data_IF_934919607899
#
_entry.id   IF_934919607899
#
_cell.length_a   1.000
_cell.length_b   1.000
_cell.length_c   1.000
_cell.angle_alpha   90.00
_cell.angle_beta   90.00
_cell.angle_gamma   90.00
#
_symmetry.space_group_name_H-M   'P 1'
#
loop_
_entity.id
_entity.type
_entity.pdbx_description
1 polymer ?
#
# COMPACT_ATOMS: atom_id res chain seq x y z
N UNK A 1 15.21 -3.34 -15.77
CA UNK A 1 14.62 -3.03 -14.81
C UNK A 1 15.33 -1.40 -13.61
N UNK A 2 14.42 -0.45 -14.54
CA UNK A 2 15.03 0.57 -13.15
C UNK A 2 14.06 1.32 -12.66
N UNK A 3 14.44 1.83 -11.66
CA UNK A 3 13.23 1.83 -10.28
C UNK A 3 14.21 3.21 -9.84
N UNK A 4 12.69 3.94 -9.91
CA UNK A 4 12.10 5.15 -9.17
C UNK A 4 11.64 5.30 -7.60
N UNK A 5 11.76 6.29 -6.95
CA UNK A 5 10.91 6.74 -5.97
C UNK A 5 10.19 8.05 -5.92
N UNK A 6 8.94 8.16 -5.35
CA UNK A 6 8.62 9.15 -4.65
C UNK A 6 8.60 9.50 -3.62
N UNK A 7 9.28 9.80 -2.62
CA UNK A 7 9.30 9.89 -1.21
C UNK A 7 8.66 10.98 -0.61
N UNK A 8 7.96 11.32 -0.68
CA UNK A 8 7.47 13.17 -0.44
C UNK A 8 6.10 12.91 -1.63
N UNK A 9 4.81 13.72 -0.60
CA UNK A 9 3.64 13.58 -1.25
C UNK A 9 3.78 14.75 -1.76
N UNK A 10 5.18 16.08 -1.67
CA UNK A 10 4.80 17.08 -2.69
C UNK A 10 5.02 16.70 -4.26
N UNK A 11 5.82 15.46 -4.45
CA UNK A 11 5.97 15.05 -5.57
C UNK A 11 4.96 14.42 -6.71
N UNK A 12 3.85 14.60 -5.74
CA UNK A 12 2.77 13.49 -6.37
C UNK A 12 1.82 14.30 -7.58
N UNK A 13 2.08 15.31 -7.54
CA UNK A 13 1.48 16.44 -8.44
C UNK A 13 2.36 16.17 -9.73
N UNK A 14 3.72 16.22 -10.00
CA UNK A 14 4.39 16.14 -10.56
C UNK A 14 4.41 14.24 -11.15
N UNK A 15 4.37 13.33 -10.25
CA UNK A 15 3.62 12.06 -10.76
C UNK A 15 2.69 11.90 -11.82
N UNK A 16 1.65 12.47 -11.67
CA UNK A 16 0.53 12.02 -11.99
C UNK A 16 0.53 13.01 -13.54
N UNK A 17 1.56 13.67 -13.93
CA UNK A 17 2.00 14.02 -15.43
C UNK A 17 2.64 13.96 -15.81
N UNK A 18 3.19 12.41 -15.41
CA UNK A 18 4.27 11.94 -16.04
C UNK A 18 3.29 10.92 -17.14
N UNK A 19 4.28 10.08 -18.14
CA UNK A 19 3.61 9.09 -18.99
C UNK A 19 4.09 7.96 -18.35
N UNK A 20 3.28 7.14 -17.97
CA UNK A 20 3.16 5.78 -16.71
C UNK A 20 2.86 4.47 -17.37
N UNK A 21 1.99 4.69 -18.51
CA UNK A 21 2.00 3.29 -19.79
C UNK A 21 2.51 2.25 -19.24
N UNK A 22 3.62 2.44 -19.43
CA UNK A 22 4.44 1.19 -19.14
C UNK A 22 5.55 1.05 -18.14
N UNK A 23 4.89 1.73 -17.20
CA UNK A 23 5.34 1.68 -15.86
C UNK A 23 4.38 0.87 -14.84
N UNK A 24 5.13 0.14 -13.64
CA UNK A 24 4.35 -0.34 -12.64
C UNK A 24 4.29 0.62 -11.15
N UNK A 25 3.44 1.23 -10.77
CA UNK A 25 3.79 1.83 -9.54
C UNK A 25 3.20 1.06 -8.36
N UNK A 26 4.32 1.25 -7.55
CA UNK A 26 4.01 0.64 -5.73
C UNK A 26 3.65 1.54 -4.78
N UNK A 27 2.43 1.40 -4.56
CA UNK A 27 1.85 2.39 -3.54
C UNK A 27 2.02 1.63 -1.90
N UNK A 28 2.81 2.80 -0.90
CA UNK A 28 3.02 2.61 0.40
C UNK A 28 2.52 3.51 1.34
N UNK A 29 1.67 3.37 1.79
CA UNK A 29 0.84 3.48 3.05
C UNK A 29 0.57 2.72 4.59
N UNK A 30 1.81 2.50 4.69
CA UNK A 30 2.26 1.29 5.91
C UNK A 30 1.35 2.10 6.92
N UNK A 31 1.13 3.33 7.35
CA UNK A 31 0.62 3.36 8.77
C UNK A 31 -0.62 4.78 8.21
N UNK A 32 -1.71 3.92 8.33
CA UNK A 32 -2.36 2.63 7.73
C UNK A 32 -2.82 1.62 6.48
N UNK A 33 -2.89 2.72 5.93
CA UNK A 33 -4.08 2.67 4.45
C UNK A 33 -3.85 1.12 3.52
N UNK A 34 -2.63 1.09 2.91
CA UNK A 34 -1.82 -0.04 2.22
C UNK A 34 -2.11 -1.54 3.19
N UNK A 35 -1.70 -1.18 4.63
CA UNK A 35 -1.70 -2.50 5.33
C UNK A 35 -3.06 -2.64 5.75
N UNK A 36 -4.20 -1.88 5.92
CA UNK A 36 -5.69 -2.09 6.15
C UNK A 36 -5.86 -2.75 4.65
N UNK A 37 -5.85 -2.72 3.33
CA UNK A 37 -6.51 -2.87 2.24
C UNK A 37 -5.78 -4.49 1.66
N UNK A 38 -4.33 -4.62 2.32
CA UNK A 38 -3.92 -6.20 2.00
C UNK A 38 -4.16 -7.02 3.03
N UNK A 39 -4.78 -6.40 4.02
CA UNK A 39 -5.28 -7.44 5.43
C UNK A 39 -6.53 -7.48 4.74
N UNK A 40 -7.15 -6.83 4.51
CA UNK A 40 -8.70 -7.13 3.95
C UNK A 40 -9.27 -8.30 3.05
N UNK A 41 -8.13 -7.99 1.95
CA UNK A 41 -8.19 -8.93 0.75
C UNK A 41 -7.70 -10.41 1.52
N UNK A 42 -6.48 -10.40 2.32
CA UNK A 42 -6.30 -11.71 2.85
C UNK A 42 -7.50 -12.38 3.48
N UNK A 43 -8.11 -11.12 3.95
CA UNK A 43 -9.49 -12.06 5.15
C UNK A 43 -10.83 -11.96 4.36
N UNK A 44 -10.15 -12.54 2.60
CA UNK A 44 -11.39 -12.40 2.38
C UNK A 44 -12.05 -11.83 1.22
N UNK A 45 -12.09 -10.47 1.46
CA UNK A 45 -13.08 -8.89 1.07
C UNK A 45 -12.80 -9.06 -0.34
N UNK A 46 -13.71 -9.06 -1.58
CA UNK A 46 -13.92 -9.11 -2.92
C UNK A 46 -13.00 -8.14 -3.11
N UNK A 47 -13.11 -6.20 -2.91
CA UNK A 47 -12.07 -5.88 -3.54
C UNK A 47 -12.11 -4.59 -2.34
N UNK A 48 -11.39 -3.57 -2.39
CA UNK A 48 -11.05 -2.51 -1.69
C UNK A 48 -11.21 -1.17 -2.91
N UNK A 49 -12.20 -0.24 -2.94
CA UNK A 49 -12.37 1.21 -3.69
C UNK A 49 -11.74 1.85 -3.18
N UNK A 50 -10.62 2.50 -3.41
CA UNK A 50 -10.23 3.99 -2.89
C UNK A 50 -10.96 5.01 -3.10
N UNK A 51 -11.54 6.00 -2.43
CA UNK A 51 -12.43 7.05 -3.01
C UNK A 51 -11.35 8.42 -2.26
N UNK A 52 -11.37 9.71 -2.53
CA UNK A 52 -10.75 10.98 -2.05
C UNK A 52 -11.91 11.17 -0.92
N UNK A 53 -13.35 11.13 -1.04
CA UNK A 53 -14.17 12.52 -0.62
C UNK A 53 -15.08 11.22 0.32
N UNK A 54 -15.18 11.35 1.24
CA UNK A 54 -17.03 10.81 2.25
C UNK A 54 -17.80 11.11 1.45
N UNK A 55 -18.12 12.19 0.86
CA UNK A 55 -19.44 11.85 0.01
C UNK A 55 -19.36 10.99 -1.01
N UNK A 56 -18.45 10.85 -1.95
CA UNK A 56 -18.23 9.49 -2.86
C UNK A 56 -18.65 8.34 -2.30
N UNK A 57 -17.98 8.04 -0.55
CA UNK A 57 -18.18 6.57 -0.39
C UNK A 57 -19.67 6.70 -0.11
N UNK A 58 -19.89 7.26 0.57
CA UNK A 58 -21.87 7.52 0.72
C UNK A 58 -22.25 7.29 -0.46
N UNK A 59 -21.82 8.31 -1.84
CA UNK A 59 -23.10 7.51 -3.30
C UNK A 59 -22.85 6.44 -3.31
N UNK A 60 -21.53 5.71 -3.24
CA UNK A 60 -21.70 4.53 -3.79
C UNK A 60 -22.27 2.92 -2.43
N UNK A 61 -22.65 3.21 -1.52
CA UNK A 61 -22.93 2.88 -0.52
C UNK A 61 -24.69 2.99 -0.96
N UNK A 62 -25.05 4.02 -1.39
CA UNK A 62 -26.56 4.18 -1.92
C UNK A 62 -27.06 3.25 -2.99
N UNK A 63 -25.69 3.31 -3.93
CA UNK A 63 -25.92 2.32 -5.20
C UNK A 63 -26.27 1.27 -4.51
N UNK A 64 -25.06 0.64 -3.92
CA UNK A 64 -24.90 -0.22 -3.31
C UNK A 64 -24.99 -1.10 -2.03
N UNK A 65 -26.28 -1.31 -1.41
CA UNK A 65 -26.04 -0.80 0.18
C UNK A 65 -25.13 -2.27 0.77
N UNK A 66 -24.99 -2.83 0.12
CA UNK A 66 -24.26 -4.29 0.47
C UNK A 66 -22.53 -4.05 0.72
N UNK A 67 -22.34 -2.91 0.29
CA UNK A 67 -20.90 -2.25 0.59
C UNK A 67 -20.63 -2.41 1.95
N UNK A 68 -19.08 -1.97 2.50
CA UNK A 68 -18.84 -1.68 3.54
C UNK A 68 -18.03 -0.36 3.54
N UNK A 69 -18.47 0.55 4.00
CA UNK A 69 -17.63 1.78 4.24
C UNK A 69 -16.44 1.80 5.56
N UNK A 70 -15.18 2.01 4.86
CA UNK A 70 -14.34 2.06 5.83
C UNK A 70 -13.32 3.30 5.42
N UNK A 71 -12.77 3.16 7.04
CA UNK A 71 -11.66 5.02 6.52
C UNK A 71 -11.71 5.75 7.59
N UNK A 72 -10.67 6.93 7.78
CA UNK A 72 -10.56 7.71 8.49
C UNK A 72 -10.34 9.13 8.22
N UNK A 73 -10.39 10.04 9.16
CA UNK A 73 -9.44 11.51 9.54
C UNK A 73 -9.23 11.36 10.91
N UNK A 74 -8.01 12.41 10.27
CA UNK A 74 -6.82 12.25 11.41
C UNK A 74 -6.81 11.32 12.39
N UNK A 75 -6.31 10.03 11.60
CA UNK A 75 -6.58 8.54 12.32
C UNK A 75 -7.60 7.79 12.76
N UNK A 76 -9.09 8.62 12.98
CA UNK A 76 -9.79 7.66 13.71
C UNK A 76 -11.09 7.49 12.84
N UNK A 77 -11.78 6.42 13.02
CA UNK A 77 -13.12 6.49 11.94
C UNK A 77 -13.71 7.55 11.81
N UNK A 78 -14.60 7.57 10.63
CA UNK A 78 -15.37 8.86 10.37
C UNK A 78 -16.70 8.17 11.04
N UNK A 79 -17.62 9.36 11.66
CA UNK A 79 -18.20 9.37 12.63
C UNK A 79 -19.58 9.98 11.63
N UNK A 80 -20.81 9.84 12.21
CA UNK A 80 -22.01 10.56 11.53
C UNK A 80 -22.03 12.42 11.72
N UNK A 81 -21.43 12.41 12.53
CA UNK A 81 -21.45 14.02 12.72
C UNK A 81 -19.91 14.87 10.90
N UNK A 82 -19.10 13.14 10.67
CA UNK A 82 -18.72 14.00 9.54
C UNK A 82 -19.70 13.66 8.15
N UNK A 83 -20.71 12.82 8.26
CA UNK A 83 -21.41 12.44 7.24
C UNK A 83 -22.71 12.93 7.12
N UNK A 84 -23.43 13.97 8.17
CA UNK A 84 -24.66 14.17 8.20
C UNK A 84 -25.48 12.97 8.43
N UNK A 85 -25.19 12.31 9.32
CA UNK A 85 -25.59 10.64 9.98
C UNK A 85 -25.65 9.56 9.95
N UNK A 86 -24.27 9.47 9.27
CA UNK A 86 -23.90 8.18 8.77
C UNK A 86 -22.75 7.35 9.71
N UNK A 87 -22.66 6.54 10.23
CA UNK A 87 -21.20 5.63 10.92
C UNK A 87 -20.90 5.04 10.16
N UNK A 88 -19.41 5.05 9.80
CA UNK A 88 -18.45 4.64 8.88
C UNK A 88 -18.52 3.10 9.51
N UNK A 89 -18.79 1.97 8.90
CA UNK A 89 -18.68 0.15 9.55
C UNK A 89 -17.34 -0.02 10.29
N UNK A 90 -16.47 0.08 9.22
CA UNK A 90 -15.09 0.28 9.53
C UNK A 90 -14.15 1.58 9.90
N UNK A 91 -12.87 1.47 10.67
CA UNK A 91 -12.02 2.69 10.53
C UNK A 91 -10.99 2.23 9.58
N UNK A 92 -9.69 2.40 10.22
CA UNK A 92 -8.53 2.30 8.97
C UNK A 92 -7.66 1.48 9.67
N UNK A 93 -7.86 0.90 11.15
CA UNK A 93 -6.95 0.02 11.45
C UNK A 93 -7.08 -1.66 10.53
N UNK A 94 -6.15 -2.05 10.62
CA UNK A 94 -6.50 -3.33 9.96
C UNK A 94 -6.46 -4.88 10.55
N UNK A 95 -6.51 -4.62 11.77
CA UNK A 95 -6.74 -4.90 13.13
C UNK A 95 -8.83 -5.23 13.28
N UNK A 96 -9.33 -4.17 12.71
CA UNK A 96 -10.84 -4.32 12.16
C UNK A 96 -11.55 -5.16 11.42
N UNK A 97 -10.63 -5.42 10.16
CA UNK A 97 -10.89 -6.24 9.22
C UNK A 97 -10.41 -7.64 9.42
N UNK A 98 -11.75 -7.94 10.40
CA UNK A 98 -11.55 -9.47 10.32
C UNK A 98 -12.24 -10.17 9.27
N UNK A 99 -11.64 -11.63 9.25
CA UNK A 99 -12.99 -12.70 8.25
C UNK A 99 -14.18 -12.27 8.26
N UNK A 100 -15.07 -12.51 9.46
CA UNK A 100 -16.23 -12.71 10.08
C UNK A 100 -16.90 -11.34 9.33
N UNK A 101 -16.34 -9.75 8.93
CA UNK A 101 -17.08 -8.81 9.11
C UNK A 101 -16.55 -8.36 7.53
N UNK A 102 -15.45 -8.87 6.90
CA UNK A 102 -15.47 -8.54 5.67
C UNK A 102 -15.53 -9.81 4.32
N UNK A 103 -15.67 -10.92 4.75
CA UNK A 103 -15.15 -11.91 3.94
C UNK A 103 -16.44 -11.77 2.73
N UNK A 104 -16.22 -12.06 1.59
CA UNK A 104 -17.11 -11.45 0.30
C UNK A 104 -17.42 -10.54 0.29
N UNK A 105 -17.39 -9.32 1.23
CA UNK A 105 -17.87 -8.06 1.21
C UNK A 105 -16.96 -7.20 -0.01
N UNK A 106 -17.78 -6.34 -0.31
CA UNK A 106 -16.75 -4.84 -1.03
C UNK A 106 -16.54 -3.96 -0.21
N UNK A 107 -15.46 -3.30 0.18
CA UNK A 107 -15.53 -1.77 1.03
C UNK A 107 -14.80 -0.56 0.40
N UNK A 108 -15.36 0.66 0.26
CA UNK A 108 -15.14 1.56 -0.03
C UNK A 108 -14.38 2.15 0.84
N UNK A 109 -13.22 2.61 0.76
CA UNK A 109 -12.17 3.12 2.03
C UNK A 109 -11.72 4.90 1.22
N UNK A 110 -12.08 5.41 2.13
CA UNK A 110 -11.31 7.10 2.40
C UNK A 110 -10.46 7.20 3.46
N UNK A 111 -9.43 7.67 2.74
CA UNK A 111 -8.01 8.00 3.63
C UNK A 111 -7.37 9.02 3.56
N UNK A 112 -6.54 9.62 4.26
CA UNK A 112 -6.37 11.14 3.64
C UNK A 112 -5.06 11.22 2.87
N UNK A 113 -3.86 10.23 3.01
CA UNK A 113 -2.22 10.05 1.82
C UNK A 113 -2.68 9.21 1.31
N UNK A 114 -3.11 7.59 1.41
CA UNK A 114 -3.32 6.56 0.14
C UNK A 114 -3.93 6.67 -0.54
N UNK A 115 -5.00 7.18 -0.49
CA UNK A 115 -6.01 7.94 -1.49
C UNK A 115 -5.44 8.42 -2.70
N UNK A 116 -4.90 9.52 -2.27
CA UNK A 116 -3.94 11.05 -3.32
C UNK A 116 -2.54 9.90 -4.03
N UNK A 117 -2.06 9.31 -3.12
CA UNK A 117 -1.10 8.44 -4.04
C UNK A 117 -1.25 7.46 -5.23
N UNK A 118 -2.62 6.43 -4.59
CA UNK A 118 -2.98 5.53 -5.48
C UNK A 118 -3.63 6.38 -7.00
N UNK A 119 -4.21 7.61 -6.32
CA UNK A 119 -4.47 8.75 -7.92
C UNK A 119 -3.49 9.04 -8.29
N UNK A 120 -2.97 9.50 -7.82
CA UNK A 120 -1.11 9.77 -8.77
C UNK A 120 -0.34 8.92 -9.33
N UNK A 121 -0.89 7.34 -9.44
CA UNK A 121 -0.85 6.53 -10.26
C UNK A 121 -2.07 6.14 -11.15
N UNK A 122 -3.21 7.09 -11.69
CA UNK A 122 -3.82 7.11 -12.92
C UNK A 122 -3.20 6.72 -13.74
N UNK A 123 -2.96 5.63 -14.70
CA UNK A 123 -2.85 5.51 -15.84
C UNK A 123 -1.58 4.83 -16.12
N UNK A 124 -1.19 4.42 -15.10
CA UNK A 124 0.13 2.85 -14.95
C UNK A 124 -0.35 2.09 -15.50
N UNK A 125 0.53 1.27 -16.25
CA UNK A 125 0.12 -0.19 -16.80
C UNK A 125 -0.42 -1.20 -15.70
N UNK A 126 0.66 -0.77 -14.27
CA UNK A 126 -0.12 -1.49 -13.31
C UNK A 126 0.12 -0.41 -11.88
N UNK A 127 -0.72 -0.44 -10.62
CA UNK A 127 -0.84 0.09 -9.61
C UNK A 127 -0.71 -1.38 -8.49
N UNK A 128 0.41 -1.20 -7.47
CA UNK A 128 0.11 -2.26 -6.53
C UNK A 128 -0.15 -1.58 -5.31
N UNK A 129 -0.89 -1.94 -4.28
CA UNK A 129 -0.71 -1.58 -3.26
C UNK A 129 0.15 -2.88 -1.90
N UNK A 130 1.35 -1.98 -1.76
CA UNK A 130 1.65 -2.54 -0.48
C UNK A 130 2.10 -2.15 0.62
N UNK A 131 2.99 -3.18 1.38
CA UNK A 131 3.51 -2.77 3.01
C UNK A 131 4.16 -3.84 3.43
N UNK A 132 5.14 -3.55 4.94
CA UNK A 132 5.63 -4.75 5.28
C UNK A 132 4.85 -6.38 4.80
N UNK A 133 3.50 -6.45 5.34
CA UNK A 133 2.74 -7.26 5.13
C UNK A 133 2.79 -8.73 4.06
N UNK A 134 3.25 -7.88 3.19
CA UNK A 134 3.15 -8.40 1.84
C UNK A 134 4.57 -8.28 0.85
N UNK A 135 5.57 -7.48 1.05
CA UNK A 135 6.64 -7.14 0.61
C UNK A 135 7.25 -7.86 -0.22
N UNK A 136 7.71 -9.42 -0.07
CA UNK A 136 8.24 -10.35 -0.57
C UNK A 136 7.13 -10.98 -1.26
N UNK A 137 5.81 -10.93 -1.52
CA UNK A 137 5.27 -11.76 -2.51
C UNK A 137 4.77 -10.41 -4.16
N UNK A 138 5.10 -9.12 -3.13
CA UNK A 138 5.37 -8.22 -4.20
C UNK A 138 6.36 -7.73 -4.94
N UNK A 139 7.83 -8.00 -4.60
CA UNK A 139 8.75 -8.47 -5.01
C UNK A 139 9.48 -10.04 -5.82
N UNK A 140 8.21 -10.42 -5.52
CA UNK A 140 8.35 -11.91 -6.46
C UNK A 140 7.37 -11.64 -8.07
N UNK A 141 6.38 -11.04 -7.88
CA UNK A 141 5.74 -10.85 -8.81
C UNK A 141 6.09 -9.82 -9.90
N UNK A 142 7.06 -8.90 -9.02
CA UNK A 142 7.29 -7.59 -10.37
C UNK A 142 8.46 -8.52 -10.71
N UNK A 143 9.33 -9.19 -10.11
CA UNK A 143 10.61 -9.88 -11.23
C UNK A 143 9.38 -10.87 -12.38
N UNK A 144 8.84 -11.44 -11.93
CA UNK A 144 7.93 -12.28 -12.79
C UNK A 144 7.07 -11.83 -14.05
N UNK A 145 6.73 -10.51 -13.90
CA UNK A 145 6.24 -9.44 -14.82
C UNK A 145 7.06 -8.96 -15.75
N UNK A 146 8.50 -8.83 -15.08
CA UNK A 146 9.94 -8.13 -15.86
C UNK A 146 9.17 -6.69 -16.19
N UNK A 147 8.52 -6.06 -15.19
CA UNK A 147 8.43 -4.76 -15.39
C UNK A 147 9.31 -3.93 -15.62
N UNK A 148 9.96 -3.23 -16.68
CA UNK A 148 11.00 -2.46 -17.58
C UNK A 148 11.26 -0.98 -16.29
N UNK A 149 10.00 -0.19 -15.87
CA UNK A 149 10.08 0.95 -15.15
C UNK A 149 9.09 0.88 -14.31
N UNK A 150 9.45 1.39 -12.57
CA UNK A 150 9.03 0.89 -11.18
C UNK A 150 9.07 2.44 -10.64
N UNK A 151 8.16 2.62 -10.56
CA UNK A 151 7.95 3.67 -9.10
C UNK A 151 7.32 3.31 -8.04
N UNK A 152 8.31 3.55 -6.71
CA UNK A 152 7.65 3.47 -5.36
C UNK A 152 7.18 4.80 -5.04
N UNK A 153 6.04 4.54 -4.80
CA UNK A 153 5.14 5.82 -4.41
C UNK A 153 5.15 6.00 -2.88
N UNK A 154 5.75 6.49 -2.08
CA UNK A 154 5.36 7.14 -0.60
C UNK A 154 4.26 7.82 -0.71
N UNK A 155 2.89 7.61 0.14
CA UNK A 155 1.94 8.43 0.28
C UNK A 155 2.02 9.38 1.46
N UNK A 156 3.10 9.37 2.10
CA UNK A 156 3.69 9.99 2.90
C UNK A 156 2.62 10.65 4.21
N UNK A 157 3.16 11.80 4.89
CA UNK A 157 1.52 12.16 5.96
C UNK A 157 1.02 13.97 5.52
N UNK A 158 0.27 13.80 5.18
CA UNK A 158 -0.07 15.39 4.53
C UNK A 158 0.47 15.73 3.80
N UNK A 159 1.70 16.79 3.32
CA UNK A 159 2.87 16.99 3.00
C UNK A 159 3.94 16.65 3.06
N UNK A 160 4.09 16.12 4.11
CA UNK A 160 5.69 15.26 4.94
C UNK A 160 5.62 13.97 4.54
N UNK A 161 7.30 13.82 4.68
CA UNK A 161 7.61 12.23 4.13
C UNK A 161 7.19 11.75 5.61
N UNK A 162 6.65 9.93 5.16
CA UNK A 162 6.51 9.19 6.19
C UNK A 162 7.60 8.23 6.31
N UNK A 163 8.45 8.37 7.70
CA UNK A 163 9.21 7.14 7.67
C UNK A 163 9.08 5.75 7.49
N UNK A 164 8.02 5.29 8.06
CA UNK A 164 7.78 3.83 7.63
C UNK A 164 7.32 3.15 5.93
N UNK A 165 6.52 4.30 5.72
CA UNK A 165 7.00 4.24 3.76
C UNK A 165 7.68 4.23 3.28
N UNK A 166 8.83 5.14 3.28
CA UNK A 166 9.89 4.76 2.83
C UNK A 166 11.09 3.85 3.48
N UNK A 167 10.55 3.47 4.61
CA UNK A 167 11.22 2.46 5.20
C UNK A 167 11.09 0.85 4.18
N UNK A 168 9.87 0.99 3.67
CA UNK A 168 8.56 -0.31 3.11
C UNK A 168 9.53 -0.16 1.60
N UNK A 169 9.43 1.08 0.72
CA UNK A 169 10.12 1.63 -0.03
C UNK A 169 11.42 1.30 -0.56
N UNK A 170 12.23 1.49 0.75
CA UNK A 170 13.54 1.05 0.56
C UNK A 170 13.81 -0.63 0.68
N UNK A 171 13.13 -1.57 1.83
CA UNK A 171 12.94 -2.32 1.85
C UNK A 171 12.72 -3.48 0.64
N UNK A 172 11.43 -2.61 -0.48
CA UNK A 172 11.14 -3.64 -1.75
C UNK A 172 12.38 -3.17 -2.57
N UNK A 173 13.03 -1.74 -2.56
CA UNK A 173 13.74 -1.61 -3.39
C UNK A 173 15.51 -2.83 -3.16
N UNK A 174 15.42 -3.20 -2.13
CA UNK A 174 16.33 -4.07 -2.02
C UNK A 174 16.34 -5.85 -2.06
N UNK A 175 14.78 -5.90 -1.60
CA UNK A 175 14.46 -7.29 -2.48
C UNK A 175 14.76 -7.45 -4.00
N UNK A 176 14.50 -5.88 -4.92
CA UNK A 176 14.63 -5.88 -6.11
C UNK A 176 15.85 -5.59 -7.24
N UNK A 177 16.72 -5.50 -5.64
CA UNK A 177 18.59 -5.47 -5.85
C UNK A 177 19.46 -6.60 -6.31
N UNK A 178 18.86 -7.47 -5.47
CA UNK A 178 19.57 -8.83 -5.50
C UNK A 178 18.72 -10.05 -6.14
N UNK A 179 19.64 -11.09 -6.70
CA UNK A 179 19.60 -11.78 -7.52
C UNK A 179 18.47 -12.94 -6.81
N UNK A 180 17.26 -13.27 -6.23
CA UNK A 180 16.45 -13.79 -5.82
C UNK A 180 16.08 -15.73 -6.50
N UNK A 181 16.55 -16.35 -5.91
CA UNK A 181 16.31 -17.78 -6.17
C UNK A 181 14.94 -17.61 -5.71
N UNK A 182 14.28 -18.16 -7.09
CA UNK A 182 12.55 -18.11 -7.21
C UNK A 182 12.53 -19.32 -6.43
N UNK A 183 12.21 -19.91 -5.56
CA UNK A 183 11.54 -20.93 -4.70
C UNK A 183 10.36 -21.30 -5.08
N UNK A 184 10.48 -22.34 -5.74
CA UNK A 184 8.81 -23.03 -6.05
C UNK A 184 7.90 -22.81 -4.92
N UNK A 185 7.45 -22.52 -4.70
CA UNK A 185 5.79 -21.82 -3.34
C UNK A 185 4.86 -21.78 -4.87
N UNK A 186 3.77 -22.39 -4.88
CA UNK A 186 2.93 -22.71 -6.04
C UNK A 186 2.38 -21.35 -6.40
N UNK A 187 2.49 -20.50 -7.15
CA UNK A 187 1.89 -19.70 -7.86
C UNK A 187 1.91 -19.86 -9.30
N UNK A 188 1.08 -20.76 -9.91
CA UNK A 188 0.65 -21.33 -11.59
C UNK A 188 1.46 -20.57 -12.67
N UNK A 189 1.92 -20.70 -13.78
CA UNK A 189 2.96 -21.80 -14.54
C UNK A 189 4.15 -21.27 -14.71
N UNK A 190 5.23 -21.81 -15.19
CA UNK A 190 6.78 -21.47 -16.02
C UNK A 190 6.26 -20.10 -16.14
N UNK A 191 7.14 -19.13 -16.32
CA UNK A 191 7.91 -17.84 -17.43
C UNK A 191 9.55 -19.00 -16.67
N UNK A 192 10.33 -18.37 -17.85
CA UNK A 192 11.51 -18.75 -17.98
C UNK A 192 12.63 -18.35 -17.68
N UNK A 193 13.89 -18.65 -17.25
CA UNK A 193 14.68 -17.60 -16.23
C UNK A 193 15.22 -16.65 -17.54
N UNK A 194 15.16 -15.47 -16.43
CA UNK A 194 15.79 -13.86 -16.50
C UNK A 194 16.95 -14.32 -17.95
N UNK A 195 16.44 -14.22 -19.23
CA UNK A 195 18.01 -13.70 -20.05
C UNK A 195 19.21 -12.78 -19.77
N UNK A 196 20.10 -13.24 -19.86
CA UNK A 196 21.04 -12.50 -19.26
C UNK A 196 21.14 -10.71 -19.90
N UNK A 197 20.39 -10.23 -19.49
CA UNK A 197 19.69 -8.43 -20.08
C UNK A 197 19.90 -7.68 -18.85
N UNK A 198 20.57 -6.36 -19.09
CA UNK A 198 20.29 -5.34 -18.07
C UNK A 198 20.20 -5.61 -16.60
N UNK A 199 21.23 -4.83 -15.78
CA UNK A 199 21.29 -5.17 -13.97
C UNK A 199 19.80 -3.82 -13.77
N UNK A 200 19.57 -4.40 -12.57
CA UNK A 200 18.35 -3.25 -11.75
C UNK A 200 19.16 -2.29 -11.66
N UNK A 201 18.75 -1.10 -12.40
CA UNK A 201 19.57 0.67 -12.24
C UNK A 201 17.83 0.99 -10.63
N UNK A 202 19.01 1.11 -9.88
CA UNK A 202 18.47 2.44 -9.08
C UNK A 202 18.56 3.77 -8.81
N UNK A 203 17.68 4.79 -8.85
CA UNK A 203 17.74 5.90 -9.26
C UNK A 203 18.54 6.76 -7.27
N UNK A 204 19.01 7.62 -7.42
CA UNK A 204 19.35 7.98 -5.98
C UNK A 204 18.22 8.57 -4.56
N UNK A 205 16.58 8.38 -5.09
CA UNK A 205 16.25 8.44 -4.08
C UNK A 205 15.55 6.74 -3.66
N UNK A 206 15.34 6.24 -4.35
CA UNK A 206 15.32 4.41 -4.43
C UNK A 206 16.67 4.07 -2.76
N UNK A 207 17.82 4.56 -3.48
CA UNK A 207 19.00 4.39 -2.99
C UNK A 207 19.38 4.81 -1.33
N UNK A 208 18.32 6.20 -1.44
CA UNK A 208 18.34 6.51 -0.09
C UNK A 208 17.30 5.80 0.66
N UNK A 209 16.57 5.43 0.35
CA UNK A 209 15.56 4.97 0.42
C UNK A 209 16.13 3.51 1.21
N UNK A 210 16.62 3.04 0.53
CA UNK A 210 17.46 1.39 1.13
C UNK A 210 18.66 1.68 1.75
N UNK A 211 19.38 2.75 2.22
CA UNK A 211 20.06 2.90 2.91
C UNK A 211 19.18 3.25 4.37
N UNK A 212 18.41 4.27 4.27
CA UNK A 212 17.63 4.33 5.33
C UNK A 212 16.95 2.74 6.17
N UNK A 213 16.38 1.96 5.36
CA UNK A 213 16.10 0.69 5.50
C UNK A 213 16.82 -0.27 5.74
N UNK A 214 18.45 -0.58 5.38
CA UNK A 214 19.70 -1.01 5.70
C UNK A 214 19.81 -0.78 7.03
N UNK A 215 19.45 0.65 8.10
CA UNK A 215 20.25 1.20 9.26
C UNK A 215 18.69 0.67 10.00
N UNK A 216 17.60 0.84 9.78
CA UNK A 216 16.52 0.88 10.47
C UNK A 216 16.16 -0.78 11.17
N UNK A 217 16.17 -1.93 9.67
CA UNK A 217 15.96 -3.00 10.38
C UNK A 217 16.13 -4.03 11.16
N UNK A 218 16.84 -3.63 11.77
CA UNK A 218 17.35 -4.54 12.87
C UNK A 218 16.46 -3.68 14.00
N UNK A 219 16.01 -2.57 14.44
CA UNK A 219 15.23 -1.91 15.24
C UNK A 219 14.01 -1.14 14.95
N UNK A 220 13.29 -1.47 13.56
CA UNK A 220 11.94 -1.36 12.67
C UNK A 220 11.07 -0.57 13.59
N UNK A 221 10.60 -1.70 15.06
CA UNK A 221 10.05 -0.73 15.55
C UNK A 221 10.48 0.51 16.48
N UNK A 222 11.68 0.62 17.08
CA UNK A 222 11.97 1.87 17.57
C UNK A 222 11.85 2.88 16.76
N UNK A 223 13.12 2.87 15.65
CA UNK A 223 12.72 3.74 14.54
C UNK A 223 11.34 4.46 13.91
N UNK A 224 10.45 3.08 13.42
CA UNK A 224 8.80 4.00 12.84
C UNK A 224 8.27 4.55 14.56
N UNK A 225 8.36 4.02 15.88
CA UNK A 225 7.85 4.58 16.65
C UNK A 225 8.40 6.35 17.16
N UNK A 226 9.64 6.57 16.48
CA UNK A 226 9.64 8.08 16.80
C UNK A 226 9.37 8.58 15.39
N UNK A 227 8.81 8.05 14.46
CA UNK A 227 7.75 8.98 13.40
C UNK A 227 6.53 9.59 13.82
N UNK A 228 6.32 10.56 13.11
CA UNK A 228 4.54 11.42 13.00
C UNK A 228 3.49 10.68 13.22
N UNK A 229 3.41 9.83 12.35
CA UNK A 229 2.22 8.91 12.57
C UNK A 229 1.77 7.86 13.40
N UNK A 230 3.35 6.63 13.72
CA UNK A 230 3.35 6.26 15.05
C UNK A 230 2.75 6.50 16.36
N UNK A 231 3.45 8.03 16.46
CA UNK A 231 3.12 8.46 17.60
C UNK A 231 2.45 9.15 18.00
N UNK A 232 1.16 9.31 17.00
CA UNK A 232 0.05 9.47 16.68
C UNK A 232 -1.31 7.93 17.19
N UNK A 233 -1.07 7.01 16.51
CA UNK A 233 -1.37 5.92 16.65
C UNK A 233 -0.98 5.64 18.25
N UNK A 234 0.33 5.54 18.84
CA UNK A 234 0.55 4.67 19.88
C UNK A 234 -0.04 5.85 20.65
N UNK A 235 -0.47 6.84 20.64
CA UNK A 235 -1.01 7.78 21.79
C UNK A 235 -2.22 7.20 21.84
N UNK A 236 -3.49 6.49 21.60
CA UNK A 236 -4.71 6.14 21.26
C UNK A 236 -4.87 4.84 21.36
N UNK A 237 -5.21 4.10 22.92
CA UNK A 237 -5.31 3.10 23.47
C UNK A 237 -5.77 2.25 22.45
N UNK A 238 -6.89 2.35 21.61
CA UNK A 238 -7.30 1.14 20.60
C UNK A 238 -6.25 0.85 19.54
N UNK A 239 -5.49 2.15 19.12
CA UNK A 239 -4.88 1.94 18.03
C UNK A 239 -3.24 1.59 17.90
N UNK A 240 -2.78 1.78 19.31
CA UNK A 240 -1.36 1.64 19.53
C UNK A 240 -0.86 0.24 18.47
N UNK A 241 -1.53 -1.12 18.70
CA UNK A 241 -1.31 -2.64 18.38
C UNK A 241 -0.93 -2.01 17.04
N UNK A 242 -1.82 -1.33 15.93
CA UNK A 242 -1.85 -1.22 14.58
C UNK A 242 -0.31 -1.07 14.43
N UNK A 243 0.79 -0.24 15.17
CA UNK A 243 2.29 0.23 14.64
C UNK A 243 2.84 -1.41 14.59
N UNK A 244 3.09 -2.56 15.45
CA UNK A 244 3.31 -3.40 16.10
C UNK A 244 3.06 -4.13 14.93
N UNK A 245 1.88 -4.48 14.39
CA UNK A 245 1.06 -5.24 13.40
C UNK A 245 1.35 -4.74 12.00
N UNK A 246 1.19 -3.39 11.44
CA UNK A 246 1.60 -3.23 10.30
C UNK A 246 3.33 -3.45 9.68
N UNK A 247 4.30 -3.60 11.17
CA UNK A 247 5.54 -4.26 11.02
C UNK A 247 6.02 -4.96 10.72
N UNK A 248 5.12 -5.91 11.09
CA UNK A 248 5.16 -7.42 10.65
C UNK A 248 5.48 -7.66 9.13
N UNK A 249 7.03 -8.51 8.93
CA UNK A 249 7.29 -8.50 7.64
C UNK A 249 6.46 -9.88 7.14
N UNK A 250 5.98 -9.94 5.72
CA UNK A 250 5.43 -11.05 5.17
C UNK A 250 4.59 -11.75 5.80
N UNK A 251 3.39 -11.41 6.43
CA UNK A 251 2.28 -12.47 6.62
C UNK A 251 1.25 -12.76 5.94
N UNK A 252 1.36 -12.05 5.25
CA UNK A 252 0.57 -12.42 3.16
C UNK A 252 1.06 -12.59 2.21
N UNK A 253 0.97 -13.60 2.08
CA UNK A 253 1.23 -13.81 -0.16
C UNK A 253 0.72 -13.77 -0.54
N UNK A 254 0.09 -12.86 -1.02
CA UNK A 254 -0.78 -11.50 -1.59
C UNK A 254 -0.12 -10.88 -2.56
N UNK A 255 -0.75 -10.57 -4.17
CA UNK A 255 -0.55 -9.42 -4.74
C UNK A 255 -1.85 -8.66 -4.86
N UNK A 256 -1.69 -7.12 -4.26
CA UNK A 256 -2.95 -6.23 -4.03
C UNK A 256 -2.91 -5.47 -5.41
N UNK A 257 -3.79 -5.69 -6.35
CA UNK A 257 -3.75 -4.62 -7.61
C UNK A 257 -4.67 -3.71 -7.93
N UNK A 258 -4.85 -2.53 -8.33
CA UNK A 258 -5.89 -1.94 -8.17
C UNK A 258 -6.18 -2.53 -10.00
N UNK A 259 -7.20 -2.39 -10.30
CA UNK A 259 -7.93 -2.58 -11.53
C UNK A 259 -8.00 -1.35 -12.54
N UNK A 260 -8.60 -1.39 -13.94
CA UNK A 260 -8.82 0.10 -14.23
C UNK A 260 -10.03 0.48 -14.14
N UNK A 261 -11.01 -0.35 -13.23
CA UNK A 261 -12.08 0.27 -12.31
C UNK A 261 -11.68 1.12 -10.92
N UNK A 262 -10.59 1.08 -10.84
CA UNK A 262 -10.03 1.97 -9.62
C UNK A 262 -10.52 0.60 -8.03
N UNK A 263 -10.64 -0.53 -8.46
CA UNK A 263 -10.71 -1.29 -7.22
C UNK A 263 -9.56 -2.09 -7.17
N UNK A 264 -9.09 -2.34 -5.77
CA UNK A 264 -7.72 -3.36 -5.34
C UNK A 264 -8.62 -4.41 -5.19
N UNK A 265 -7.63 -5.48 -5.74
CA UNK A 265 -8.11 -6.75 -5.47
C UNK A 265 -7.15 -7.61 -5.77
N UNK A 266 -7.21 -8.80 -4.67
CA UNK A 266 -6.15 -10.13 -5.78
C UNK A 266 -5.72 -10.21 -6.70
N UNK A 267 -4.49 -10.09 -7.03
CA UNK A 267 -4.41 -10.84 -8.42
C UNK A 267 -3.77 -11.90 -8.32
N UNK A 268 -4.51 -12.75 -9.27
CA UNK A 268 -4.44 -14.32 -9.24
C UNK A 268 -4.00 -14.54 -10.16
#
# INVERSE_FOLDING_TARGET
MNIDAILSPAELPALARRDLRDTTCVVFDVLRATSTFVTALHNGAKAVIPVAEISEALALRQKQPGILLGGERDGVRIRAGQTGGIDFDLGNSPREYTPEKVRGKTIVSTTTNGTRALRACTGAQMVLAASFLNLTATAQFIRRIQSAQIVLVCAGTRENIATEDVLAAGALGELLSYPFEITDAPLAPSLSPFGRGEGVRLNDSVETARNAWRKAKSNLFEVVSDAENARRLLAIPELRDDVAFCLQPDVYNLIAAMGRDGAIRILI
#
